data_IF_635765729484
#
_entry.id   IF_635765729484
#
_cell.length_a   1.000
_cell.length_b   1.000
_cell.length_c   1.000
_cell.angle_alpha   90.00
_cell.angle_beta   90.00
_cell.angle_gamma   90.00
#
_symmetry.space_group_name_H-M   'P 1'
#
loop_
_entity.id
_entity.type
_entity.pdbx_description
1 polymer ?
#
# COMPACT_ATOMS: atom_id res chain seq x y z
N UNK A 1 2.59 1.80 -16.18
CA UNK A 1 2.93 2.88 -14.81
C UNK A 1 3.03 1.88 -13.76
N UNK A 2 1.44 1.76 -13.45
CA UNK A 2 1.42 0.54 -12.09
C UNK A 2 2.66 -0.79 -11.40
N UNK A 3 2.59 -0.92 -12.81
CA UNK A 3 4.10 -2.66 -12.13
C UNK A 3 5.56 -2.23 -11.76
N UNK A 4 5.87 -1.11 -12.41
CA UNK A 4 7.03 -0.49 -11.34
C UNK A 4 6.82 0.17 -10.03
N UNK A 5 5.89 0.38 -9.85
CA UNK A 5 5.35 0.83 -8.31
C UNK A 5 5.10 -0.14 -7.64
N UNK A 6 4.91 -0.84 -7.99
CA UNK A 6 4.61 -2.54 -7.28
C UNK A 6 5.74 -3.40 -6.86
N UNK A 7 7.01 -3.16 -7.35
CA UNK A 7 8.42 -4.02 -6.97
C UNK A 7 8.77 -3.38 -6.18
N UNK A 8 8.92 -2.19 -5.80
CA UNK A 8 9.56 -2.06 -4.26
C UNK A 8 8.67 -1.77 -3.05
N UNK A 9 7.41 -2.18 -3.46
CA UNK A 9 6.22 -2.60 -2.47
C UNK A 9 6.37 -3.89 -2.20
N UNK A 10 6.81 -4.68 -3.19
CA UNK A 10 6.80 -6.35 -3.06
C UNK A 10 8.43 -6.60 -2.09
N UNK A 11 9.25 -5.75 -2.27
CA UNK A 11 10.38 -6.13 -1.29
C UNK A 11 10.57 -5.76 0.14
N UNK A 12 9.86 -4.59 0.13
CA UNK A 12 9.52 -4.01 1.97
C UNK A 12 7.78 -5.38 2.55
N UNK A 13 7.50 -6.31 1.50
CA UNK A 13 6.67 -6.86 2.39
C UNK A 13 7.20 -7.97 3.18
N UNK A 14 7.88 -7.99 3.92
CA UNK A 14 8.92 -9.41 4.57
C UNK A 14 8.95 -10.82 3.85
N UNK A 15 9.09 -10.38 2.39
CA UNK A 15 9.48 -11.54 1.36
C UNK A 15 11.15 -11.55 1.17
N UNK A 16 11.42 -10.61 0.66
CA UNK A 16 12.97 -10.72 0.19
C UNK A 16 13.75 -9.70 1.04
N UNK A 17 13.32 -9.07 2.30
CA UNK A 17 14.35 -8.71 3.26
C UNK A 17 13.10 -8.26 4.63
N UNK A 18 13.87 -9.24 5.67
CA UNK A 18 13.22 -9.29 6.76
C UNK A 18 13.16 -7.62 7.74
N UNK A 19 12.22 -7.60 8.42
CA UNK A 19 11.58 -6.34 8.84
C UNK A 19 12.88 -5.49 10.00
N UNK A 20 13.68 -6.52 10.20
CA UNK A 20 15.10 -5.80 11.27
C UNK A 20 15.54 -5.10 10.26
N UNK A 21 16.21 -5.83 8.97
CA UNK A 21 17.03 -5.41 8.00
C UNK A 21 16.57 -3.91 7.67
N UNK A 22 15.41 -3.40 7.84
CA UNK A 22 14.86 -2.37 6.73
C UNK A 22 15.63 -0.84 7.90
N UNK A 23 16.68 0.38 7.19
CA UNK A 23 16.60 1.25 7.61
C UNK A 23 15.03 2.57 8.36
N UNK A 24 15.62 2.66 9.32
CA UNK A 24 14.44 3.86 9.74
C UNK A 24 13.72 4.79 8.83
N UNK A 25 14.53 5.34 8.04
CA UNK A 25 14.20 6.43 7.26
C UNK A 25 12.83 5.32 5.94
N UNK A 26 12.73 4.16 6.08
CA UNK A 26 12.14 3.30 5.16
C UNK A 26 10.70 2.91 5.92
N UNK A 27 10.99 2.47 7.23
CA UNK A 27 9.66 2.08 8.06
C UNK A 27 8.37 2.47 7.85
N UNK A 28 7.96 3.86 7.61
CA UNK A 28 6.50 4.08 7.43
C UNK A 28 6.13 3.94 5.94
N UNK A 29 6.95 3.82 4.27
CA UNK A 29 6.83 3.14 3.71
C UNK A 29 6.01 2.05 3.85
N UNK A 30 7.10 1.31 4.85
CA UNK A 30 6.09 -0.55 4.90
C UNK A 30 5.42 -0.36 5.66
N UNK A 31 4.91 0.84 6.10
CA UNK A 31 3.43 0.38 6.76
C UNK A 31 2.00 1.36 6.32
N UNK A 32 2.70 1.42 4.86
CA UNK A 32 1.35 1.99 4.22
C UNK A 32 1.47 0.90 2.70
N UNK A 33 2.42 -0.42 3.07
CA UNK A 33 2.54 -1.11 2.11
C UNK A 33 1.20 -2.32 2.67
N UNK A 34 0.20 -2.15 1.98
CA UNK A 34 -0.81 -3.49 1.66
C UNK A 34 -0.45 -5.04 1.84
N UNK A 35 0.80 -5.08 1.30
CA UNK A 35 1.36 -6.16 0.66
C UNK A 35 2.12 -6.97 2.08
N UNK A 36 2.65 -6.44 2.46
CA UNK A 36 3.13 -6.36 3.78
C UNK A 36 2.40 -6.94 5.29
N UNK A 37 0.97 -6.25 5.47
CA UNK A 37 0.56 -6.65 6.36
C UNK A 37 -0.57 -8.06 5.94
N UNK A 38 -0.92 -8.31 4.22
CA UNK A 38 -1.27 -9.09 3.68
C UNK A 38 -0.86 -10.51 3.63
N UNK A 39 0.70 -10.28 3.62
CA UNK A 39 1.79 -11.53 3.34
C UNK A 39 1.75 -11.81 4.69
N UNK A 40 2.34 -11.02 5.59
CA UNK A 40 2.27 -11.26 6.80
C UNK A 40 0.85 -11.90 7.79
N UNK A 41 0.23 -11.66 7.57
CA UNK A 41 -1.39 -12.41 7.91
C UNK A 41 -1.47 -13.85 7.17
N UNK A 42 -1.19 -14.09 5.80
CA UNK A 42 -1.36 -15.27 5.18
C UNK A 42 -0.42 -16.14 5.63
N UNK A 43 0.80 -15.73 6.02
CA UNK A 43 2.31 -16.46 6.19
C UNK A 43 1.83 -16.98 7.89
N UNK A 44 1.04 -16.34 8.68
CA UNK A 44 0.83 -16.27 9.79
C UNK A 44 -0.34 -17.97 9.78
N UNK A 45 -1.03 -17.74 9.48
CA UNK A 45 -1.92 -18.59 9.00
C UNK A 45 -1.47 -20.20 8.44
N UNK A 46 -0.54 -19.98 7.44
CA UNK A 46 -0.12 -21.31 6.40
C UNK A 46 0.99 -21.72 7.45
N UNK A 47 2.01 -21.33 7.87
CA UNK A 47 3.00 -22.02 8.91
C UNK A 47 2.31 -21.95 10.29
N UNK A 48 1.55 -21.54 10.77
CA UNK A 48 1.21 -21.83 12.09
C UNK A 48 0.43 -22.97 12.50
N UNK A 49 1.21 -23.97 13.93
CA UNK A 49 0.96 -25.28 14.05
C UNK A 49 1.33 -26.09 12.58
N UNK A 50 2.36 -25.98 11.69
CA UNK A 50 2.49 -26.77 11.36
C UNK A 50 3.95 -27.53 11.53
N UNK A 51 3.94 -28.68 10.79
CA UNK A 51 5.31 -29.38 11.32
C UNK A 51 5.71 -29.72 10.03
N UNK A 52 7.03 -28.93 9.72
CA UNK A 52 7.87 -29.29 8.15
C UNK A 52 8.92 -30.65 8.63
N UNK A 53 8.00 -31.62 8.01
CA UNK A 53 8.91 -32.92 7.81
C UNK A 53 9.25 -32.46 7.02
N UNK A 54 10.95 -33.99 6.80
CA UNK A 54 11.63 -33.73 5.89
C UNK A 54 12.73 -32.72 5.90
N UNK A 55 13.50 -32.33 7.08
CA UNK A 55 14.10 -31.40 7.15
C UNK A 55 15.77 -32.46 7.23
N UNK A 56 16.66 -32.18 5.73
CA UNK A 56 18.04 -32.95 6.19
C UNK A 56 18.45 -31.83 6.63
N UNK A 57 19.24 -32.32 7.73
CA UNK A 57 20.56 -31.70 8.30
C UNK A 57 21.73 -32.54 8.89
N UNK A 58 22.93 -32.26 8.64
CA UNK A 58 23.97 -32.91 9.12
C UNK A 58 24.75 -32.47 10.54
N UNK A 59 24.44 -33.54 11.37
CA UNK A 59 24.71 -33.40 12.58
C UNK A 59 25.67 -34.25 13.18
N UNK A 60 27.21 -33.53 12.83
CA UNK A 60 28.54 -34.45 13.34
C UNK A 60 28.57 -35.32 12.00
N UNK A 61 28.20 -34.83 10.93
CA UNK A 61 28.71 -35.37 10.15
C UNK A 61 27.83 -36.80 9.22
N UNK A 62 26.80 -36.56 9.77
CA UNK A 62 25.43 -37.65 9.41
C UNK A 62 24.50 -36.79 9.38
N UNK A 63 23.50 -37.50 8.39
CA UNK A 63 22.40 -36.98 7.64
C UNK A 63 21.63 -37.50 8.58
N UNK A 64 21.11 -36.71 9.29
CA UNK A 64 19.74 -36.82 10.02
C UNK A 64 17.92 -36.03 9.47
N UNK A 65 17.11 -36.80 9.70
CA UNK A 65 16.06 -35.64 9.50
C UNK A 65 15.63 -35.13 11.12
N UNK A 66 15.22 -34.05 10.42
CA UNK A 66 15.01 -33.02 12.09
C UNK A 66 13.39 -32.66 11.26
N UNK A 67 12.34 -32.93 12.47
CA UNK A 67 11.01 -31.78 12.39
C UNK A 67 11.21 -30.61 12.65
N UNK A 68 11.46 -29.58 11.98
CA UNK A 68 11.16 -28.20 12.32
C UNK A 68 9.56 -27.36 12.77
N UNK A 69 9.22 -26.87 13.55
CA UNK A 69 7.85 -26.19 13.80
C UNK A 69 8.05 -24.87 12.83
N UNK A 70 6.85 -25.13 12.71
CA UNK A 70 7.06 -23.79 11.59
C UNK A 70 6.68 -22.30 12.39
N UNK A 71 6.12 -22.32 13.59
CA UNK A 71 6.73 -21.47 14.75
C UNK A 71 8.46 -20.73 14.42
N UNK A 72 9.48 -21.78 14.10
CA UNK A 72 10.32 -21.21 14.13
C UNK A 72 10.62 -20.46 13.31
N UNK A 73 9.97 -20.84 11.90
CA UNK A 73 10.53 -20.09 10.73
C UNK A 73 9.50 -18.99 10.69
N UNK A 74 8.44 -18.50 11.53
CA UNK A 74 7.94 -17.36 11.65
C UNK A 74 8.49 -16.53 12.61
N UNK A 75 9.25 -16.89 13.62
CA UNK A 75 9.94 -15.88 14.53
C UNK A 75 11.20 -15.75 14.18
N UNK A 76 12.05 -16.79 13.66
CA UNK A 76 13.14 -16.47 13.35
C UNK A 76 13.61 -15.88 12.04
N UNK A 77 12.79 -16.00 11.27
CA UNK A 77 13.30 -15.99 9.50
C UNK A 77 11.91 -14.99 9.00
N UNK A 78 10.96 -14.74 9.20
CA UNK A 78 10.21 -13.42 9.07
C UNK A 78 10.02 -12.81 10.15
N UNK A 79 10.67 -12.55 11.48
CA UNK A 79 10.38 -12.09 12.54
C UNK A 79 8.68 -10.67 12.97
N UNK A 80 8.11 -12.27 12.33
CA UNK A 80 6.81 -12.09 12.53
C UNK A 80 6.25 -12.64 13.85
N UNK A 81 5.72 -11.65 14.96
CA UNK A 81 5.05 -12.90 16.17
C UNK A 81 3.74 -13.27 15.71
N UNK A 82 3.22 -14.03 16.40
CA UNK A 82 2.13 -14.66 16.04
C UNK A 82 0.85 -13.91 16.32
N UNK A 83 1.29 -13.65 17.78
CA UNK A 83 -0.20 -12.98 18.45
C UNK A 83 -0.36 -11.61 18.03
N UNK A 84 -0.15 -11.16 17.17
CA UNK A 84 -0.27 -10.30 15.75
C UNK A 84 -1.21 -10.06 14.98
N UNK A 85 -1.25 -11.74 14.61
CA UNK A 85 -1.99 -11.47 13.83
C UNK A 85 -3.84 -10.91 13.46
N UNK A 86 -4.14 -10.47 14.42
CA UNK A 86 -5.39 -9.84 14.61
C UNK A 86 -4.79 -7.55 14.32
N UNK A 87 -3.36 -7.68 14.43
CA UNK A 87 -3.56 -6.04 14.34
C UNK A 87 -2.92 -6.10 12.66
N UNK A 88 -2.37 -7.03 12.11
CA UNK A 88 -2.21 -6.75 10.58
C UNK A 88 -3.95 -6.80 10.09
N UNK A 89 -4.78 -7.70 10.01
CA UNK A 89 -6.12 -7.68 9.40
C UNK A 89 -6.42 -6.33 9.53
N UNK A 90 -6.55 -5.84 11.07
CA UNK A 90 -7.29 -4.29 11.28
C UNK A 90 -6.39 -3.45 10.36
N UNK A 91 -5.35 -3.66 10.56
CA UNK A 91 -4.61 -2.72 9.59
C UNK A 91 -5.19 -2.27 7.80
N UNK A 92 -4.81 -4.04 7.57
CA UNK A 92 -5.27 -4.19 5.94
C UNK A 92 -6.70 -3.57 5.91
N UNK A 93 -8.08 -4.07 7.04
CA UNK A 93 -9.29 -2.85 6.89
C UNK A 93 -9.10 -1.50 6.69
N UNK A 94 -7.76 -0.69 8.04
CA UNK A 94 -8.16 0.51 8.43
C UNK A 94 -7.30 1.12 6.58
N UNK A 95 -6.32 0.61 5.81
CA UNK A 95 -5.69 0.73 4.72
C UNK A 95 -6.75 0.57 3.73
N UNK A 96 -7.14 -0.42 3.76
CA UNK A 96 -8.47 -0.22 2.46
C UNK A 96 -9.30 0.67 2.35
N UNK A 97 -9.98 1.24 3.79
CA UNK A 97 -11.15 2.37 4.29
C UNK A 97 -10.14 3.40 3.33
N UNK A 98 -9.22 4.05 3.95
CA UNK A 98 -8.11 4.64 4.23
C UNK A 98 -7.81 4.92 2.46
N UNK A 99 -7.70 4.14 1.62
CA UNK A 99 -7.57 4.28 0.50
C UNK A 99 -8.84 5.05 -0.81
N UNK A 100 -9.73 4.02 0.12
CA UNK A 100 -10.83 4.92 -0.65
C UNK A 100 -11.28 5.85 -0.66
N UNK A 101 -11.22 6.33 0.78
CA UNK A 101 -11.53 7.65 1.40
C UNK A 101 -10.29 9.13 0.54
N UNK A 102 -9.45 8.23 0.34
CA UNK A 102 -8.45 9.60 -0.17
C UNK A 102 -9.27 9.30 -1.68
N UNK A 103 -9.42 8.43 -2.42
CA UNK A 103 -10.02 8.24 -3.61
C UNK A 103 -11.15 9.44 -3.95
N UNK A 104 -12.00 9.04 -3.11
CA UNK A 104 -13.20 10.02 -2.81
C UNK A 104 -13.04 11.79 -2.60
N UNK A 105 -12.24 11.81 -1.23
CA UNK A 105 -11.63 13.31 -1.41
C UNK A 105 -11.33 13.91 -2.21
N UNK A 106 -10.03 13.27 -3.34
CA UNK A 106 -9.33 13.92 -4.74
C UNK A 106 -10.40 14.24 -5.62
N UNK A 107 -11.20 12.96 -5.79
CA UNK A 107 -12.66 13.24 -6.77
C UNK A 107 -13.60 14.35 -6.27
N UNK A 108 -13.67 14.47 -4.99
CA UNK A 108 -14.53 15.47 -4.33
C UNK A 108 -14.06 17.12 -4.70
N UNK A 109 -12.92 16.85 -4.30
CA UNK A 109 -12.15 18.16 -4.49
C UNK A 109 -11.79 18.45 -6.32
N UNK A 110 -11.65 17.61 -7.13
CA UNK A 110 -11.63 17.93 -8.00
C UNK A 110 -12.62 18.13 -9.34
N UNK A 111 -13.84 17.91 -8.83
CA UNK A 111 -15.09 17.77 -9.09
C UNK A 111 -15.23 19.64 -8.92
N UNK A 112 -15.06 20.28 -7.94
CA UNK A 112 -15.19 21.73 -7.47
C UNK A 112 -14.06 22.22 -8.06
N UNK A 113 -13.02 21.60 -8.10
CA UNK A 113 -12.30 22.62 -8.88
C UNK A 113 -12.32 22.77 -10.57
N UNK A 114 -12.93 22.07 -11.18
CA UNK A 114 -13.46 22.04 -12.17
C UNK A 114 -14.67 22.98 -12.25
N UNK A 115 -15.98 22.71 -11.61
CA UNK A 115 -16.85 23.63 -11.14
C UNK A 115 -16.16 25.27 -11.87
N UNK A 116 -15.63 25.45 -10.43
CA UNK A 116 -15.16 27.01 -10.41
C UNK A 116 -14.39 27.04 -11.73
N UNK A 117 -13.36 26.08 -12.50
CA UNK A 117 -12.98 26.56 -13.73
C UNK A 117 -13.72 26.97 -14.59
N UNK A 118 -14.58 26.16 -14.67
CA UNK A 118 -15.91 26.98 -15.75
C UNK A 118 -16.91 27.63 -15.80
N UNK A 119 -17.32 27.87 -13.95
CA UNK A 119 -17.58 28.92 -14.12
C UNK A 119 -17.01 30.79 -14.32
N UNK A 120 -15.43 30.65 -14.48
CA UNK A 120 -14.72 31.49 -14.46
C UNK A 120 -14.74 31.82 -16.09
N UNK A 121 -14.52 30.85 -16.80
CA UNK A 121 -14.53 30.85 -18.15
C UNK A 121 -15.74 31.53 -19.13
N UNK A 122 -17.08 31.03 -18.33
CA UNK A 122 -17.98 31.76 -18.40
C UNK A 122 -18.48 33.14 -18.30
N UNK A 123 -17.71 34.02 -16.77
CA UNK A 123 -17.45 34.98 -16.73
C UNK A 123 -16.74 35.52 -18.44
N UNK A 124 -15.73 35.36 -18.84
CA UNK A 124 -14.62 35.74 -19.05
C UNK A 124 -15.37 35.72 -20.52
N UNK A 125 -15.74 35.05 -21.02
CA UNK A 125 -17.02 34.84 -22.40
C UNK A 125 -17.53 35.83 -22.32
N UNK A 126 -19.02 36.14 -21.13
CA UNK A 126 -19.60 37.20 -21.17
C UNK A 126 -19.02 38.59 -21.23
N UNK A 127 -18.21 38.78 -20.83
CA UNK A 127 -17.51 39.98 -20.70
C UNK A 127 -16.98 40.14 -21.63
N UNK A 128 -16.18 39.08 -22.60
CA UNK A 128 -15.97 39.72 -23.90
C UNK A 128 -17.04 39.98 -24.49
N UNK A 129 -17.98 39.44 -24.97
CA UNK A 129 -18.95 39.85 -25.43
C UNK A 129 -19.43 40.80 -25.40
N UNK A 130 -20.08 41.22 -24.17
CA UNK A 130 -20.23 42.76 -23.69
C UNK A 130 -19.18 43.92 -23.87
N UNK A 131 -18.24 43.27 -24.05
CA UNK A 131 -17.40 44.61 -24.62
C UNK A 131 -17.54 44.73 -25.99
N UNK A 132 -17.60 43.26 -26.95
CA UNK A 132 -17.51 43.81 -28.90
C UNK A 132 -18.67 44.55 -28.96
N UNK A 133 -20.06 43.76 -28.02
CA UNK A 133 -21.17 44.68 -28.44
C UNK A 133 -20.70 46.17 -28.11
N UNK A 134 -20.21 46.66 -26.90
CA UNK A 134 -20.74 48.83 -26.81
C UNK A 134 -19.16 48.84 -27.77
N UNK A 135 -18.38 48.03 -28.18
CA UNK A 135 -17.46 48.43 -29.41
C UNK A 135 -18.33 48.98 -31.02
N UNK A 136 -19.64 47.75 -31.15
CA UNK A 136 -20.16 48.06 -31.92
C UNK A 136 -21.29 49.06 -32.50
N UNK A 137 -21.76 49.53 -30.71
CA UNK A 137 -22.82 50.72 -30.65
C UNK A 137 -21.93 51.89 -30.85
N UNK A 138 -20.31 52.32 -30.11
CA UNK A 138 -19.78 53.36 -30.30
C UNK A 138 -19.16 53.71 -31.64
N UNK A 139 -19.06 52.76 -32.29
CA UNK A 139 -18.62 52.86 -34.06
C UNK A 139 -20.31 52.83 -34.76
N UNK A 140 -21.37 53.33 -34.79
CA UNK A 140 -22.43 53.50 -35.17
C UNK A 140 -22.58 55.06 -34.67
#
# INVERSE_FOLDING_TARGET
LTPFAMIPFMLFSNFFITTDQIPVYLRWLRNLSIWYYGISALTIEEFQNVQIKDCQTTVFGQPVTITVNGNYVLEQILAINREEKWFFVWMLIVLFFGFRFLAFAILSYRNKLFYFDNETKKLQLNNIYHTIFLLKILKS
#
